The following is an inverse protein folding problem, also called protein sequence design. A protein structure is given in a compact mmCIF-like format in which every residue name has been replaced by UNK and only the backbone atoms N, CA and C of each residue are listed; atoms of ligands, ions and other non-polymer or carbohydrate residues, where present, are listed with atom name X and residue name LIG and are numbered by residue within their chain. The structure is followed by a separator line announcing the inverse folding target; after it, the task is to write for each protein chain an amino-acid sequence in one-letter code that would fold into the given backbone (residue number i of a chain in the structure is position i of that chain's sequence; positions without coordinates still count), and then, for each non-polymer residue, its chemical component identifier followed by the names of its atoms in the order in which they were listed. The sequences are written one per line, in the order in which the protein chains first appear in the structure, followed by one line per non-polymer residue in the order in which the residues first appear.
data_IF_233147148640
#
_entry.id   IF_233147148640
#
_cell.length_a   1.000
_cell.length_b   1.000
_cell.length_c   1.000
_cell.angle_alpha   90.00
_cell.angle_beta   90.00
_cell.angle_gamma   90.00
#
_symmetry.space_group_name_H-M   'P 1'
#
loop_
_entity.id
_entity.type
_entity.pdbx_description
1 polymer ?
#
# COMPACT_ATOMS: atom_id res chain seq x y z
N UNK A 1 -13.63 -13.23 -2.30
CA UNK A 1 -15.07 -13.39 -2.87
C UNK A 1 -15.29 -14.63 -2.53
N UNK A 2 -16.28 -14.96 -2.92
CA UNK A 2 -17.00 -16.91 -2.86
C UNK A 2 -16.76 -17.11 -4.09
N UNK A 3 -16.45 -17.85 -3.92
CA UNK A 3 -16.07 -18.76 -5.57
C UNK A 3 -17.26 -19.40 -6.05
N UNK A 4 -17.84 -20.13 -4.90
CA UNK A 4 -19.32 -20.22 -5.25
C UNK A 4 -20.66 -19.67 -5.86
N UNK A 5 -20.57 -18.54 -5.61
CA UNK A 5 -21.14 -17.44 -5.58
C UNK A 5 -20.78 -17.09 -7.40
N UNK A 6 -19.46 -16.96 -7.33
CA UNK A 6 -18.66 -16.37 -8.43
C UNK A 6 -17.63 -17.57 -9.14
N UNK A 7 -18.14 -18.35 -9.76
CA UNK A 7 -17.00 -19.43 -10.16
C UNK A 7 -16.09 -19.11 -11.00
N UNK A 8 -16.38 -18.65 -11.45
CA UNK A 8 -15.22 -17.86 -13.04
C UNK A 8 -14.23 -16.31 -12.61
N UNK A 9 -14.71 -16.53 -11.03
CA UNK A 9 -14.05 -15.46 -10.82
C UNK A 9 -12.05 -15.19 -10.85
N UNK A 10 -11.31 -16.33 -10.61
CA UNK A 10 -10.39 -16.42 -10.73
C UNK A 10 -9.28 -17.31 -12.09
N UNK A 11 -10.70 -17.45 -12.78
CA UNK A 11 -10.34 -17.13 -14.72
C UNK A 11 -10.35 -15.79 -15.24
N UNK A 12 -10.70 -14.61 -14.62
CA UNK A 12 -10.68 -13.21 -15.05
C UNK A 12 -9.74 -13.02 -13.80
N UNK A 13 -9.54 -12.82 -12.58
CA UNK A 13 -8.94 -12.10 -11.62
C UNK A 13 -7.23 -13.31 -11.30
N UNK A 14 -6.45 -12.23 -11.69
CA UNK A 14 -4.56 -13.69 -11.83
C UNK A 14 -4.64 -13.49 -10.15
N UNK A 15 -4.76 -11.94 -9.31
CA UNK A 15 -4.15 -12.16 -8.13
C UNK A 15 -5.45 -11.19 -7.02
N UNK A 16 -6.15 -12.35 -6.99
CA UNK A 16 -7.34 -11.71 -5.36
C UNK A 16 -6.68 -10.83 -4.83
N UNK A 17 -7.22 -9.96 -3.92
CA UNK A 17 -7.48 -9.17 -2.62
C UNK A 17 -8.10 -9.02 -2.49
N UNK A 18 -8.38 -8.75 -0.58
CA UNK A 18 -9.87 -8.22 0.12
C UNK A 18 -8.93 -7.75 1.10
N UNK A 19 -9.68 -6.68 1.94
CA UNK A 19 -9.17 -6.13 3.57
C UNK A 19 -9.03 -6.86 4.49
N UNK A 20 -9.92 -8.12 4.32
CA UNK A 20 -9.08 -9.12 5.70
C UNK A 20 -7.12 -9.50 5.43
N UNK A 21 -7.05 -9.69 4.06
CA UNK A 21 -5.93 -9.78 4.04
C UNK A 21 -4.60 -8.77 4.22
N UNK A 22 -5.54 -7.81 3.75
CA UNK A 22 -4.42 -6.72 4.14
C UNK A 22 -4.56 -6.51 5.01
N UNK A 23 -5.34 -6.16 5.84
CA UNK A 23 -4.83 -6.31 7.65
C UNK A 23 -4.10 -6.92 8.54
N UNK A 24 -4.59 -8.73 7.87
CA UNK A 24 -3.44 -9.51 8.09
C UNK A 24 -1.93 -9.51 8.04
N UNK A 25 -1.79 -9.19 6.64
CA UNK A 25 -0.64 -8.99 6.51
C UNK A 25 0.20 -7.64 7.03
N UNK A 26 -0.49 -6.67 7.23
CA UNK A 26 -0.07 -5.47 8.20
C UNK A 26 0.04 -5.66 9.26
N UNK A 27 -1.04 -7.12 10.38
CA UNK A 27 -1.04 -7.04 11.57
C UNK A 27 0.25 -8.35 12.31
N UNK A 28 0.44 -8.70 10.72
CA UNK A 28 1.55 -9.70 10.39
C UNK A 28 3.25 -9.21 10.64
N UNK A 29 2.91 -7.43 10.12
CA UNK A 29 4.29 -6.45 9.96
C UNK A 29 5.10 -7.08 8.51
N UNK A 30 4.07 -8.14 7.76
CA UNK A 30 4.31 -7.95 6.06
C UNK A 30 4.88 -7.12 5.35
N UNK A 31 4.77 -5.81 5.68
CA UNK A 31 4.73 -4.30 5.25
C UNK A 31 5.57 -3.75 5.35
N UNK A 32 7.15 -3.49 4.81
CA UNK A 32 8.34 -2.69 4.69
C UNK A 32 7.70 -1.39 4.65
N UNK A 33 6.73 -0.81 3.81
CA UNK A 33 6.01 0.93 3.75
C UNK A 33 4.82 0.71 3.70
N UNK A 34 3.55 1.64 3.45
CA UNK A 34 2.39 2.16 3.63
C UNK A 34 2.36 2.54 1.86
N UNK A 35 3.51 2.31 1.08
CA UNK A 35 3.40 2.12 -0.50
C UNK A 35 3.20 0.75 -1.02
N UNK A 36 3.55 -0.65 -0.24
CA UNK A 36 2.83 -1.34 -0.34
C UNK A 36 1.88 -2.08 0.21
N UNK A 37 1.26 -1.47 1.25
CA UNK A 37 -0.08 -1.70 1.72
C UNK A 37 -1.49 -1.09 0.55
N UNK A 38 -0.80 0.24 0.12
CA UNK A 38 -1.33 0.73 -0.70
C UNK A 38 -1.67 0.10 -2.00
N UNK A 39 -0.55 -0.54 -2.34
CA UNK A 39 -0.82 -1.83 -3.95
C UNK A 39 -1.82 -2.47 -3.81
N UNK A 40 -1.75 -2.96 -2.18
CA UNK A 40 -2.59 -4.20 -2.13
C UNK A 40 -4.14 -3.43 -2.47
N UNK A 41 -4.47 -2.67 -1.72
CA UNK A 41 -5.95 -1.76 -1.50
C UNK A 41 -6.24 -1.49 -2.43
N UNK A 42 -4.97 -0.96 -3.07
CA UNK A 42 -5.70 -0.66 -4.69
C UNK A 42 -6.12 -1.98 -5.97
N UNK A 43 -5.27 -3.07 -5.79
CA UNK A 43 -5.51 -4.51 -6.63
C UNK A 43 -6.98 -4.89 -6.13
N UNK A 44 -8.00 -4.61 -4.90
CA UNK A 44 -9.15 -5.05 -4.64
C UNK A 44 -9.62 -4.17 -5.24
N UNK A 45 -9.73 -2.37 -5.44
CA UNK A 45 -10.44 -1.68 -6.56
C UNK A 45 -10.22 -2.33 -7.66
N UNK A 46 -9.00 -2.36 -8.71
CA UNK A 46 -8.73 -2.87 -10.18
C UNK A 46 -9.44 -4.05 -9.81
N UNK A 47 -9.44 -4.99 -9.23
CA UNK A 47 -10.25 -6.24 -9.51
C UNK A 47 -11.32 -6.00 -9.20
N UNK A 48 -12.14 -5.42 -8.60
CA UNK A 48 -13.50 -5.16 -8.31
C UNK A 48 -14.25 -4.54 -10.29
N UNK A 49 -13.15 -3.71 -10.37
CA UNK A 49 -13.40 -2.92 -11.25
C UNK A 49 -12.89 -3.97 -13.05
N UNK A 50 -12.24 -5.14 -12.59
CA UNK A 50 -11.97 -5.83 -14.23
C UNK A 50 -12.76 -6.75 -14.27
N UNK A 51 -13.89 -7.12 -13.04
CA UNK A 51 -14.63 -8.40 -12.29
C UNK A 51 -16.12 -8.22 -12.84
N UNK A 52 -16.14 -6.26 -12.96
CA UNK A 52 -17.40 -5.98 -13.19
C UNK A 52 -18.04 -6.70 -14.23
N UNK A 53 -19.20 -6.81 -14.50
CA UNK A 53 -19.63 -6.90 -16.50
C UNK A 53 -20.62 -5.88 -16.82
N UNK A 54 -21.11 -5.00 -15.46
CA UNK A 54 -21.76 -3.43 -15.84
C UNK A 54 -20.85 -1.97 -15.19
N UNK A 55 -20.94 -1.21 -16.11
CA UNK A 55 -20.21 0.36 -14.57
C UNK A 55 -21.29 0.44 -14.36
N UNK A 56 -22.79 0.35 -14.02
CA UNK A 56 -23.95 0.57 -13.31
C UNK A 56 -24.22 -0.42 -12.23
N UNK A 57 -22.92 -1.66 -11.75
CA UNK A 57 -23.17 -2.43 -10.99
C UNK A 57 -22.94 -1.46 -9.82
N UNK A 58 -23.80 -1.89 -8.56
CA UNK A 58 -23.99 -1.81 -7.18
C UNK A 58 -22.88 -1.85 -6.72
N UNK A 59 -21.98 -3.16 -6.80
CA UNK A 59 -20.52 -3.50 -6.14
C UNK A 59 -19.33 -2.33 -7.00
N UNK A 60 -19.30 -2.41 -7.77
CA UNK A 60 -18.75 -1.38 -8.30
C UNK A 60 -18.40 -0.09 -8.46
N UNK A 61 -19.62 0.72 -8.13
CA UNK A 61 -20.35 1.96 -7.34
C UNK A 61 -19.83 2.06 -5.98
N UNK A 62 -20.26 0.85 -5.24
CA UNK A 62 -19.52 0.83 -3.92
C UNK A 62 -18.05 0.69 -3.93
N UNK A 63 -17.09 0.31 -4.64
CA UNK A 63 -15.45 0.13 -5.20
C UNK A 63 -15.11 1.42 -5.53
N UNK A 64 -15.87 2.23 -6.07
CA UNK A 64 -15.36 3.88 -6.30
C UNK A 64 -15.22 4.47 -5.42
N UNK A 65 -16.66 4.48 -4.31
CA UNK A 65 -16.66 5.51 -3.28
C UNK A 65 -15.54 5.14 -2.12
N UNK A 66 -15.48 3.86 -2.06
CA UNK A 66 -14.63 2.97 -0.97
C UNK A 66 -12.75 3.87 -1.79
N UNK A 67 -12.70 3.84 -2.52
CA UNK A 67 -11.28 4.49 -3.66
C UNK A 67 -11.08 5.56 -3.72
N UNK A 68 -11.73 6.21 -3.41
CA UNK A 68 -12.10 8.05 -3.33
C UNK A 68 -11.68 8.35 -1.66
N UNK A 69 -12.40 7.63 -1.10
CA UNK A 69 -12.16 7.40 0.77
C UNK A 69 -10.87 7.29 1.04
N UNK A 70 -10.71 6.39 0.59
CA UNK A 70 -8.93 5.45 0.16
C UNK A 70 -7.62 6.33 0.20
N UNK A 71 -7.92 6.83 -0.94
CA UNK A 71 -6.99 7.60 -1.63
C UNK A 71 -6.78 9.02 -1.04
N UNK A 72 -8.12 9.49 -0.32
CA UNK A 72 -8.31 10.90 0.76
C UNK A 72 -7.06 10.94 1.96
N UNK A 73 -7.44 9.64 2.61
CA UNK A 73 -7.13 9.23 3.99
C UNK A 73 -5.11 9.05 3.56
N UNK A 74 -5.27 8.09 2.53
CA UNK A 74 -4.02 7.66 2.57
C UNK A 74 -2.78 8.34 1.92
N UNK A 75 -3.03 9.71 1.48
CA UNK A 75 -2.21 10.86 0.85
C UNK A 75 -1.39 11.44 2.24
N UNK A 76 -1.97 11.91 2.91
CA UNK A 76 -1.22 12.50 4.43
C UNK A 76 0.00 11.13 4.92
N UNK A 77 -0.10 9.80 5.18
CA UNK A 77 0.43 8.81 5.67
C UNK A 77 1.46 8.16 4.89
N UNK A 78 1.26 8.79 3.22
CA UNK A 78 2.34 8.14 2.41
C UNK A 78 3.68 9.70 2.59
N UNK A 79 2.77 10.36 2.68
CA UNK A 79 3.50 12.26 2.80
C UNK A 79 4.66 12.31 4.06
N UNK A 80 3.74 11.68 5.32
CA UNK A 80 4.69 11.76 6.10
C UNK A 80 5.99 10.74 6.54
N UNK A 81 5.48 9.46 6.08
CA UNK A 81 6.58 8.35 5.59
C UNK A 81 7.88 8.61 4.73
N UNK A 82 7.63 9.56 3.79
CA UNK A 82 8.44 10.08 3.25
C UNK A 82 9.20 10.90 3.95
N UNK A 83 8.70 11.97 4.73
CA UNK A 83 9.36 12.81 4.99
C UNK A 83 9.84 12.28 6.29
N UNK A 84 9.56 11.14 6.62
CA UNK A 84 10.30 10.94 8.23
C UNK A 84 11.96 10.09 7.64
N UNK A 85 11.52 9.33 6.36
CA UNK A 85 12.35 8.77 5.65
C UNK A 85 13.33 9.65 5.18
N UNK A 86 13.12 10.56 4.65
CA UNK A 86 14.32 11.76 3.99
C UNK A 86 14.65 12.04 5.14
N UNK A 87 14.28 12.53 6.45
CA UNK A 87 14.76 13.09 7.89
C UNK A 87 16.12 12.01 7.71
N UNK A 88 15.82 10.15 8.14
CA UNK A 88 16.42 9.74 8.77
C UNK A 88 17.53 9.34 7.89
N UNK A 89 17.33 9.40 6.52
CA UNK A 89 18.63 9.61 5.47
C UNK A 89 19.57 10.97 6.21
N UNK A 90 19.21 11.90 5.97
CA UNK A 90 19.78 13.06 6.08
C UNK A 90 20.83 12.65 7.66
N UNK A 91 20.18 12.53 8.60
CA UNK A 91 20.73 12.59 10.14
C UNK A 91 21.76 11.26 9.67
N UNK A 92 21.84 10.10 9.37
CA UNK A 92 22.35 9.38 9.38
C UNK A 92 23.63 9.53 8.33
N UNK A 93 23.61 10.11 7.33
CA UNK A 93 24.62 10.84 6.71
C UNK A 93 25.55 12.09 7.30
N UNK A 94 24.93 12.51 7.61
CA UNK A 94 25.79 13.77 8.74
C UNK A 94 26.58 12.63 10.06
N UNK A 95 25.38 12.09 10.68
CA UNK A 95 26.53 11.07 11.82
C UNK A 95 27.98 10.28 10.95
N UNK A 96 27.72 9.88 9.91
CA UNK A 96 29.16 9.29 8.98
C UNK A 96 30.16 10.52 9.03
N UNK A 97 29.71 11.49 8.75
CA UNK A 97 30.59 12.41 8.01
C UNK A 97 31.41 12.72 9.24
N UNK A 98 30.53 13.12 10.22
CA UNK A 98 30.97 13.69 11.72
C UNK A 98 32.18 12.67 12.43
N UNK A 99 31.93 11.69 11.97
CA UNK A 99 32.62 10.32 12.81
C UNK A 99 33.66 10.34 11.72
N UNK A 100 34.26 10.32 10.47
CA UNK A 100 35.25 10.36 9.38
C UNK A 100 36.20 11.78 9.98
N UNK A 101 35.57 12.76 10.05
CA UNK A 101 35.90 13.78 10.49
C UNK A 101 36.94 13.88 12.18
N UNK A 102 36.34 12.85 12.89
CA UNK A 102 36.76 12.30 14.19
C UNK A 102 38.37 12.02 14.00
N UNK A 103 38.43 10.51 12.96
CA UNK A 103 38.76 9.19 12.77
C UNK A 103 40.21 10.32 12.26
N UNK A 104 39.88 10.80 10.97
CA UNK A 104 40.93 11.76 10.39
C UNK A 104 41.89 12.50 11.78
N UNK A 105 41.65 13.57 12.94
CA UNK A 105 42.13 13.99 13.52
C UNK A 105 42.79 13.17 14.54
N UNK A 106 43.15 11.95 14.91
CA UNK A 106 43.37 11.02 15.77
C UNK A 106 44.90 10.60 14.95
N UNK A 107 44.73 10.66 13.78
CA UNK A 107 46.01 9.57 12.70
C UNK A 107 47.05 10.69 12.38
#
# INVERSE_FOLDING_TARGET
VDLIEYPDYRDIIDTPMDFATVRETLEAGNYESPSELCKDVRLIFSNSKVYTPCKRSRIYSMSLRLSAFFEEHISSILSDYKSALRFHKRSTIQKKRSKRSRSSSLS
#
